data_IF_852016595395
#
_entry.id   IF_852016595395
#
_cell.length_a   1.000
_cell.length_b   1.000
_cell.length_c   1.000
_cell.angle_alpha   90.00
_cell.angle_beta   90.00
_cell.angle_gamma   90.00
#
_symmetry.space_group_name_H-M   'P 1'
#
loop_
_entity.id
_entity.type
_entity.pdbx_description
1 polymer ?
#
# COMPACT_ATOMS: atom_id res chain seq x y z
N UNK A 1 26.39 -28.17 23.15
CA UNK A 1 27.05 -26.88 22.35
C UNK A 1 25.78 -26.26 22.32
N UNK A 2 25.51 -24.93 22.77
CA UNK A 2 24.22 -24.11 22.17
C UNK A 2 24.85 -23.94 21.06
N UNK A 3 23.65 -24.12 20.16
CA UNK A 3 23.39 -23.40 18.84
C UNK A 3 23.46 -22.04 19.01
N UNK A 4 24.75 -21.20 18.85
CA UNK A 4 24.80 -19.92 18.93
C UNK A 4 23.32 -19.41 17.52
N UNK A 5 22.47 -18.93 17.88
CA UNK A 5 21.34 -18.33 17.00
C UNK A 5 22.81 -16.99 16.51
N UNK A 6 22.83 -17.28 15.24
CA UNK A 6 23.33 -15.66 14.46
C UNK A 6 22.14 -14.96 14.60
N UNK A 7 22.20 -13.54 15.00
CA UNK A 7 21.38 -12.48 14.54
C UNK A 7 21.35 -12.07 13.37
N UNK A 8 21.89 -12.67 11.95
CA UNK A 8 21.52 -12.84 11.10
C UNK A 8 20.80 -14.12 10.20
N UNK A 9 20.35 -14.78 10.90
CA UNK A 9 19.45 -16.15 10.56
C UNK A 9 18.41 -15.65 10.00
N UNK A 10 18.18 -16.05 8.62
CA UNK A 10 16.53 -16.02 8.28
C UNK A 10 15.88 -15.87 9.38
N UNK A 11 15.81 -17.55 9.97
CA UNK A 11 14.63 -17.73 10.79
C UNK A 11 14.49 -17.02 12.23
N UNK A 12 15.49 -16.17 12.43
CA UNK A 12 15.20 -15.38 13.78
C UNK A 12 14.84 -14.11 13.46
N UNK A 13 15.05 -13.34 12.22
CA UNK A 13 14.53 -12.24 11.73
C UNK A 13 12.95 -12.11 10.85
N UNK A 14 12.86 -13.34 10.55
CA UNK A 14 11.34 -14.06 10.36
C UNK A 14 10.10 -14.33 11.59
N UNK A 15 10.99 -14.15 13.18
CA UNK A 15 10.47 -14.51 14.52
C UNK A 15 10.19 -13.33 14.77
N UNK A 16 11.17 -12.25 14.59
CA UNK A 16 11.00 -10.83 15.39
C UNK A 16 10.05 -10.07 13.89
N UNK A 17 9.85 -10.46 12.91
CA UNK A 17 8.35 -9.73 11.72
C UNK A 17 7.17 -10.49 12.42
N UNK A 18 7.36 -11.24 13.06
CA UNK A 18 6.01 -12.08 13.19
C UNK A 18 5.57 -11.57 14.67
N UNK A 19 6.36 -11.33 15.46
CA UNK A 19 6.39 -10.45 16.82
C UNK A 19 5.84 -8.79 16.86
N UNK A 20 6.45 -8.44 16.05
CA UNK A 20 6.29 -7.15 15.94
C UNK A 20 4.88 -6.63 15.72
N UNK A 21 4.44 -5.49 16.42
CA UNK A 21 3.28 -4.88 16.33
C UNK A 21 3.23 -4.18 14.73
N UNK A 22 2.14 -4.22 13.93
CA UNK A 22 2.41 -3.18 12.95
C UNK A 22 1.27 -2.13 13.15
N UNK A 23 1.63 -1.38 12.18
CA UNK A 23 0.55 -0.42 12.16
C UNK A 23 -0.18 -0.26 11.73
N UNK A 24 -1.15 0.50 12.72
CA UNK A 24 -2.89 0.24 11.84
C UNK A 24 -3.18 1.04 10.99
N UNK A 25 -3.63 0.22 10.05
CA UNK A 25 -4.13 0.90 8.53
C UNK A 25 -5.70 0.82 8.46
N UNK A 26 -6.20 2.38 8.46
CA UNK A 26 -7.51 2.33 8.56
C UNK A 26 -8.30 1.71 6.85
N UNK A 27 -7.72 2.38 5.92
CA UNK A 27 -8.56 2.39 4.39
C UNK A 27 -7.39 1.08 4.13
N UNK A 28 -6.84 0.57 4.20
CA UNK A 28 -6.11 -0.89 3.50
C UNK A 28 -6.84 -1.85 3.91
N UNK A 29 -7.49 -1.91 5.81
CA UNK A 29 -7.85 -2.42 6.27
C UNK A 29 -9.96 -3.08 5.84
N UNK A 30 -10.33 -2.06 5.36
CA UNK A 30 -11.73 -1.70 5.36
C UNK A 30 -12.34 -1.49 3.91
N UNK A 31 -11.19 -0.97 3.02
CA UNK A 31 -11.56 -0.72 1.72
C UNK A 31 -11.31 -1.68 0.76
N UNK A 32 -9.70 -2.41 1.03
CA UNK A 32 -8.93 -3.36 0.31
C UNK A 32 -8.11 -4.42 0.82
N UNK A 33 -9.65 -5.29 1.34
CA UNK A 33 -9.14 -6.45 2.17
C UNK A 33 -8.36 -7.56 0.88
N UNK A 34 -9.42 -7.56 -0.27
CA UNK A 34 -8.94 -8.28 -1.62
C UNK A 34 -7.74 -8.10 -1.80
N UNK A 35 -6.88 -9.01 -1.30
CA UNK A 35 -5.25 -8.84 -1.84
C UNK A 35 -4.89 -10.43 -2.95
N UNK A 36 -4.93 -9.68 -4.40
CA UNK A 36 -4.12 -10.66 -5.08
C UNK A 36 -2.94 -10.37 -5.57
N UNK A 37 -2.21 -11.47 -5.13
CA UNK A 37 -0.61 -11.81 -5.57
C UNK A 37 -0.29 -12.21 -7.01
N UNK A 38 0.39 -11.65 -8.03
CA UNK A 38 0.89 -12.31 -9.10
C UNK A 38 2.51 -12.30 -8.74
N UNK A 39 2.92 -12.80 -10.05
CA UNK A 39 4.44 -13.58 -10.09
C UNK A 39 4.73 -13.05 -11.46
N UNK A 40 4.25 -12.06 -12.21
CA UNK A 40 4.32 -11.48 -13.32
C UNK A 40 4.76 -10.06 -12.78
N UNK A 41 5.81 -9.53 -13.99
CA UNK A 41 6.34 -8.25 -14.02
C UNK A 41 5.14 -7.29 -14.07
N UNK A 42 3.95 -7.55 -15.32
CA UNK A 42 3.14 -6.44 -15.40
C UNK A 42 1.79 -7.35 -15.23
N UNK A 43 0.26 -6.70 -14.84
CA UNK A 43 -0.82 -7.54 -14.40
C UNK A 43 -1.75 -6.44 -15.81
N UNK A 44 -2.62 -7.31 -16.91
CA UNK A 44 -2.98 -6.96 -17.03
C UNK A 44 -4.81 -6.81 -16.80
N UNK A 45 -5.50 -5.52 -16.85
CA UNK A 45 -6.65 -4.86 -16.35
C UNK A 45 -7.82 -5.02 -17.24
N UNK A 46 -8.91 -5.48 -16.81
CA UNK A 46 -10.12 -5.16 -17.90
C UNK A 46 -10.67 -4.93 -17.21
N UNK A 47 -10.84 -3.88 -17.85
CA UNK A 47 -11.83 -2.82 -16.94
C UNK A 47 -13.25 -2.54 -18.33
N UNK A 48 -14.26 -3.13 -17.50
CA UNK A 48 -15.32 -3.01 -18.35
C UNK A 48 -16.36 -1.80 -18.20
N UNK A 49 -16.86 -0.83 -18.68
CA UNK A 49 -17.43 0.43 -18.40
C UNK A 49 -18.96 -0.13 -18.93
N UNK A 50 -19.63 -0.20 -17.56
CA UNK A 50 -21.32 -0.85 -17.95
C UNK A 50 -22.00 0.59 -18.11
N UNK A 51 -23.08 -0.16 -19.00
CA UNK A 51 -23.88 0.98 -19.44
C UNK A 51 -25.62 1.20 -18.95
N UNK A 52 -25.53 2.69 -18.58
CA UNK A 52 -27.17 1.68 -17.00
C UNK A 52 -28.16 2.18 -18.45
N UNK A 53 -28.31 1.06 -18.77
CA UNK A 53 -29.49 1.34 -20.72
C UNK A 53 -30.74 1.11 -19.75
N UNK A 54 -31.39 1.77 -19.91
CA UNK A 54 -33.24 1.36 -19.42
C UNK A 54 -33.82 0.26 -20.19
N UNK A 55 -34.49 -0.79 -19.87
CA UNK A 55 -35.02 -1.64 -21.13
C UNK A 55 -36.20 -0.33 -21.80
N UNK A 56 -36.46 -0.46 -22.81
CA UNK A 56 -37.47 0.06 -24.00
C UNK A 56 -39.05 -0.57 -23.48
N UNK A 57 -39.87 0.04 -23.49
CA UNK A 57 -41.18 0.00 -23.31
C UNK A 57 -41.25 -0.56 -25.19
N UNK A 58 -42.20 -1.95 -25.13
CA UNK A 58 -42.28 -2.45 -26.61
C UNK A 58 -43.76 -2.47 -27.08
N UNK A 59 -44.47 -2.49 -28.14
CA UNK A 59 -45.45 -2.72 -28.01
C UNK A 59 -45.20 -4.56 -28.50
N UNK A 60 -46.61 -5.06 -27.87
CA UNK A 60 -46.46 -6.41 -27.52
C UNK A 60 -46.42 -7.19 -29.68
N UNK A 61 -46.84 -6.35 -30.59
CA UNK A 61 -46.71 -7.20 -31.63
C UNK A 61 -45.30 -6.56 -32.39
N UNK A 62 -44.56 -5.56 -31.69
CA UNK A 62 -43.38 -5.44 -32.20
C UNK A 62 -42.20 -6.33 -31.69
N UNK A 63 -41.23 -6.97 -31.99
CA UNK A 63 -39.97 -7.25 -31.68
C UNK A 63 -39.17 -6.48 -30.50
N UNK A 64 -38.90 -7.31 -29.49
CA UNK A 64 -37.53 -6.91 -28.84
C UNK A 64 -36.46 -5.78 -29.31
N UNK A 65 -36.08 -5.20 -28.60
CA UNK A 65 -35.28 -4.10 -29.08
C UNK A 65 -33.83 -4.95 -28.62
N UNK A 66 -33.09 -4.83 -29.40
CA UNK A 66 -31.23 -5.90 -29.09
C UNK A 66 -30.65 -4.53 -28.43
N UNK A 67 -30.19 -4.68 -27.44
CA UNK A 67 -28.96 -4.30 -26.72
C UNK A 67 -27.35 -4.50 -26.86
N UNK A 68 -26.91 -4.26 -27.13
CA UNK A 68 -25.54 -4.46 -27.66
C UNK A 68 -24.46 -4.84 -26.21
N UNK A 69 -23.86 -5.71 -26.51
CA UNK A 69 -22.96 -6.32 -25.68
C UNK A 69 -21.72 -5.03 -25.11
N UNK A 70 -21.31 -5.06 -23.82
CA UNK A 70 -20.29 -3.85 -23.76
C UNK A 70 -19.02 -4.40 -24.18
N UNK A 71 -18.67 -3.63 -24.51
CA UNK A 71 -16.91 -3.70 -24.97
C UNK A 71 -15.97 -3.58 -23.80
N UNK A 72 -14.89 -3.87 -23.71
CA UNK A 72 -13.85 -3.90 -22.28
C UNK A 72 -12.84 -3.48 -23.01
N UNK A 73 -11.54 -2.62 -22.23
CA UNK A 73 -10.71 -2.29 -22.49
C UNK A 73 -9.36 -2.92 -21.50
N UNK A 74 -8.43 -3.04 -22.01
CA UNK A 74 -7.37 -3.55 -21.15
C UNK A 74 -6.43 -3.27 -20.96
N UNK A 75 -5.90 -2.56 -19.67
CA UNK A 75 -4.65 -1.75 -19.34
C UNK A 75 -3.55 -2.62 -18.89
N UNK A 76 -2.75 -2.61 -19.24
CA UNK A 76 -1.44 -3.63 -18.72
C UNK A 76 -0.49 -2.20 -17.54
N UNK A 77 -0.38 -2.77 -16.52
CA UNK A 77 -0.11 -2.04 -15.13
C UNK A 77 1.60 -2.94 -14.67
N UNK A 78 2.06 -1.69 -14.49
CA UNK A 78 3.25 -2.66 -13.89
C UNK A 78 3.45 -1.92 -12.75
N UNK A 79 3.52 -2.36 -11.44
CA UNK A 79 3.18 -1.44 -9.85
C UNK A 79 4.62 -1.05 -9.34
N UNK A 80 4.73 0.30 -8.93
CA UNK A 80 5.77 0.83 -8.56
C UNK A 80 6.61 -0.01 -7.10
N UNK A 81 8.04 -0.46 -7.07
CA UNK A 81 8.68 -1.04 -6.03
C UNK A 81 8.46 -0.11 -4.55
N UNK A 82 8.40 -0.52 -3.66
CA UNK A 82 8.37 0.19 -2.56
C UNK A 82 10.02 -0.62 -2.31
N UNK A 83 11.13 0.28 -2.19
CA UNK A 83 12.39 -0.90 -1.32
C UNK A 83 13.23 0.59 -0.13
N UNK A 84 12.81 0.66 0.75
CA UNK A 84 13.14 1.65 1.94
C UNK A 84 14.64 0.64 2.31
N UNK A 85 15.36 1.37 2.62
CA UNK A 85 16.69 1.12 2.61
C UNK A 85 16.99 1.86 4.23
N UNK A 86 17.92 0.89 4.61
CA UNK A 86 19.11 1.36 5.82
C UNK A 86 20.24 0.94 5.84
N UNK A 87 21.34 2.10 6.20
CA UNK A 87 22.46 1.56 6.38
C UNK A 87 23.13 1.43 7.49
N UNK A 88 23.64 0.42 8.41
CA UNK A 88 23.84 0.17 9.38
C UNK A 88 25.28 -0.18 9.46
N UNK A 89 26.24 0.72 10.30
CA UNK A 89 27.62 0.21 10.05
C UNK A 89 28.19 -0.51 11.33
N UNK A 90 29.43 -1.16 11.27
CA UNK A 90 30.30 -1.76 12.16
C UNK A 90 30.20 -0.47 13.51
N UNK A 91 30.49 0.58 13.05
CA UNK A 91 30.67 1.73 14.39
C UNK A 91 29.24 1.89 14.95
N UNK A 92 28.07 1.77 14.44
CA UNK A 92 26.80 2.49 15.13
C UNK A 92 26.40 0.88 16.27
N UNK A 93 27.25 -0.23 16.09
CA UNK A 93 27.06 -1.29 17.06
C UNK A 93 27.89 -0.60 18.43
N UNK A 94 29.13 0.10 18.43
CA UNK A 94 30.28 0.43 19.19
C UNK A 94 29.26 1.84 19.91
N UNK A 95 28.40 3.28 19.22
CA UNK A 95 27.90 3.95 20.12
C UNK A 95 27.05 3.40 20.66
N UNK A 96 26.73 4.43 21.66
CA UNK A 96 25.93 3.82 22.63
C UNK A 96 24.20 4.68 22.50
N UNK A 97 23.39 3.44 22.14
CA UNK A 97 21.88 3.98 21.67
C UNK A 97 21.36 4.86 22.31
N UNK A 98 20.28 5.20 21.78
CA UNK A 98 18.93 6.45 22.53
C UNK A 98 18.50 5.45 23.38
N UNK A 99 18.68 6.06 24.84
CA UNK A 99 17.49 4.95 25.64
C UNK A 99 18.48 3.87 26.51
N UNK A 100 19.54 3.43 26.50
CA UNK A 100 20.48 2.62 27.32
C UNK A 100 20.60 3.75 28.34
N UNK A 101 20.69 2.52 29.33
CA UNK A 101 21.63 3.45 30.49
C UNK A 101 23.06 3.50 30.40
N UNK A 102 23.49 4.42 31.13
CA UNK A 102 25.09 5.32 31.20
C UNK A 102 26.01 4.17 31.14
N UNK A 103 25.31 3.02 32.35
CA UNK A 103 26.42 1.58 32.66
C UNK A 103 25.38 0.46 32.33
N UNK A 104 24.83 0.34 31.20
CA UNK A 104 24.37 -1.27 30.94
C UNK A 104 25.79 -1.35 30.31
N UNK A 105 25.16 -3.15 30.65
CA UNK A 105 26.80 -3.46 30.11
C UNK A 105 26.20 -4.45 28.93
N UNK A 106 25.42 -3.87 27.67
CA UNK A 106 24.75 -4.19 26.65
C UNK A 106 26.36 -4.59 26.16
N UNK A 107 26.76 -5.78 25.23
CA UNK A 107 27.76 -6.04 24.68
C UNK A 107 27.33 -5.38 23.15
N UNK A 108 28.62 -5.60 22.27
CA UNK A 108 28.12 -4.80 20.66
C UNK A 108 27.52 -5.72 20.07
N UNK A 109 27.27 -6.90 20.43
CA UNK A 109 26.64 -7.85 19.78
C UNK A 109 24.98 -7.79 20.02
N UNK A 110 24.63 -7.69 21.42
CA UNK A 110 23.46 -7.32 21.77
C UNK A 110 22.37 -5.84 21.29
N UNK A 111 23.65 -4.64 21.17
CA UNK A 111 23.05 -3.47 20.63
C UNK A 111 23.15 -3.49 18.88
N UNK A 112 24.23 -4.44 18.25
CA UNK A 112 23.62 -4.56 16.69
C UNK A 112 22.13 -5.41 16.87
N UNK A 113 22.02 -6.80 17.96
CA UNK A 113 20.33 -7.40 17.67
C UNK A 113 19.51 -6.48 17.41
N UNK A 114 19.57 -5.22 18.58
CA UNK A 114 18.76 -4.49 18.76
C UNK A 114 18.31 -3.32 17.64
N UNK A 115 19.41 -2.72 17.49
CA UNK A 115 19.32 -1.92 16.07
C UNK A 115 18.82 -2.33 14.85
N UNK A 116 18.91 -3.63 14.13
CA UNK A 116 18.89 -4.34 13.59
C UNK A 116 16.81 -4.99 13.55
N UNK A 117 16.57 -4.90 14.72
CA UNK A 117 15.25 -5.20 15.43
C UNK A 117 14.45 -3.75 14.69
N UNK A 118 14.76 -2.42 15.50
CA UNK A 118 14.82 -1.71 14.98
C UNK A 118 14.22 -1.01 13.95
N UNK A 119 15.66 -1.26 12.83
CA UNK A 119 15.76 -1.09 11.79
C UNK A 119 14.73 -1.35 10.65
N UNK A 120 14.18 -2.65 11.13
CA UNK A 120 13.91 -3.51 10.45
C UNK A 120 12.08 -3.27 10.63
N UNK A 121 11.90 -3.44 11.73
CA UNK A 121 10.41 -2.06 12.41
C UNK A 121 10.38 -0.63 11.54
N UNK A 122 11.42 0.00 11.51
CA UNK A 122 10.98 1.37 10.59
C UNK A 122 11.07 1.12 9.29
N UNK A 123 11.70 0.05 8.61
CA UNK A 123 11.39 0.14 6.97
C UNK A 123 9.91 -0.10 7.07
N UNK A 124 9.21 -1.34 7.50
CA UNK A 124 7.95 -2.05 7.45
C UNK A 124 7.09 -1.02 7.74
N UNK A 125 7.50 -0.24 9.14
CA UNK A 125 6.64 0.54 9.21
C UNK A 125 6.39 1.67 7.88
N UNK A 126 7.55 2.18 7.53
CA UNK A 126 7.52 3.42 6.13
C UNK A 126 6.65 2.32 4.86
N UNK A 127 6.90 0.98 4.73
CA UNK A 127 6.51 0.96 3.83
C UNK A 127 4.96 0.80 4.05
N UNK A 128 4.07 0.31 5.32
CA UNK A 128 3.02 0.18 5.22
C UNK A 128 2.16 1.46 5.50
N UNK A 129 3.28 3.04 6.19
CA UNK A 129 2.23 4.09 5.80
C UNK A 129 2.67 4.54 3.85
N UNK A 130 3.32 4.30 3.51
CA UNK A 130 3.22 4.01 1.90
C UNK A 130 1.89 3.68 1.26
N UNK A 131 1.70 2.16 1.98
CA UNK A 131 0.56 1.46 1.10
C UNK A 131 -1.08 1.82 1.71
N UNK A 132 -0.67 2.75 2.73
CA UNK A 132 -2.33 3.74 3.66
C UNK A 132 -2.23 4.85 2.94
N UNK A 133 -1.05 5.56 2.29
CA UNK A 133 -0.82 6.94 1.68
C UNK A 133 -2.12 6.71 0.06
N UNK A 134 -1.38 5.39 -0.26
CA UNK A 134 -1.56 5.05 -1.77
C UNK A 134 -3.50 4.87 -1.37
N UNK A 135 -4.02 4.22 -0.62
CA UNK A 135 -5.09 4.03 -0.21
C UNK A 135 -5.90 5.00 -0.27
N UNK A 136 -5.51 5.65 0.68
CA UNK A 136 -6.29 7.57 0.66
C UNK A 136 -6.18 7.89 -0.52
N UNK A 137 -5.45 8.21 -1.46
CA UNK A 137 -5.01 8.52 -2.75
C UNK A 137 -6.17 8.17 -3.62
N UNK A 138 -6.13 7.19 -3.87
CA UNK A 138 -6.82 6.15 -4.58
C UNK A 138 -8.82 6.62 -3.72
N UNK A 139 -9.32 6.25 -3.21
CA UNK A 139 -10.66 7.03 -2.46
C UNK A 139 -10.74 8.85 -2.74
N UNK A 140 -9.52 9.02 -2.49
CA UNK A 140 -10.40 10.63 -2.33
C UNK A 140 -9.85 11.96 -3.56
N UNK A 141 -8.57 11.23 -4.50
CA UNK A 141 -8.54 11.59 -5.77
C UNK A 141 -8.53 10.74 -7.00
N UNK A 142 -9.02 9.24 -6.76
CA UNK A 142 -9.00 8.79 -7.76
C UNK A 142 -7.45 8.27 -8.39
N UNK A 143 -6.83 9.33 -8.27
CA UNK A 143 -5.35 9.25 -8.62
C UNK A 143 -4.15 8.51 -7.80
N UNK A 144 -3.27 8.02 -8.07
CA UNK A 144 -1.78 7.84 -7.25
C UNK A 144 -0.52 8.36 -8.02
N UNK A 145 -0.21 9.49 -7.76
CA UNK A 145 1.08 9.60 -7.87
C UNK A 145 2.19 9.04 -7.46
N UNK A 146 2.93 8.43 -8.39
CA UNK A 146 4.12 7.91 -7.97
C UNK A 146 5.26 8.43 -8.69
N UNK A 147 5.92 9.27 -7.18
CA UNK A 147 6.92 9.98 -7.68
C UNK A 147 8.00 9.40 -6.47
N UNK A 148 9.39 9.48 -7.49
CA UNK A 148 10.13 8.87 -6.50
C UNK A 148 11.74 9.07 -7.39
N UNK A 149 12.61 8.58 -6.86
CA UNK A 149 13.50 8.46 -7.69
C UNK A 149 14.19 7.94 -8.91
N UNK A 150 14.03 8.59 -10.23
CA UNK A 150 13.76 7.44 -11.41
C UNK A 150 12.47 7.20 -11.45
N UNK A 151 11.47 7.38 -11.16
CA UNK A 151 9.84 6.87 -11.44
C UNK A 151 8.86 8.57 -11.35
N UNK A 152 8.45 9.15 -12.13
CA UNK A 152 7.38 9.87 -12.19
C UNK A 152 6.58 9.29 -13.31
N UNK A 153 5.33 8.72 -12.29
CA UNK A 153 4.27 7.57 -13.02
C UNK A 153 3.14 8.04 -12.36
N UNK A 154 1.64 8.72 -12.77
CA UNK A 154 0.03 8.51 -12.22
C UNK A 154 -0.37 7.42 -12.95
N UNK A 155 -1.12 7.22 -11.54
CA UNK A 155 -2.14 5.48 -12.11
C UNK A 155 -3.52 6.50 -12.23
N UNK A 156 -3.96 6.63 -12.61
CA UNK A 156 -5.65 7.34 -13.29
C UNK A 156 -6.38 6.16 -13.14
N UNK A 157 -7.43 6.23 -11.54
CA UNK A 157 -8.44 4.97 -11.98
C UNK A 157 -10.08 5.73 -13.05
N UNK A 158 -9.77 6.52 -13.69
CA UNK A 158 -10.95 7.45 -14.44
C UNK A 158 -12.23 7.85 -13.87
N UNK A 159 -12.39 7.90 -12.79
CA UNK A 159 -13.17 8.45 -11.74
C UNK A 159 -13.59 10.16 -12.44
N UNK A 160 -15.05 9.64 -12.98
CA UNK A 160 -15.74 11.06 -13.35
C UNK A 160 -16.52 11.71 -12.07
N UNK A 161 -17.22 11.35 -11.28
CA UNK A 161 -17.85 11.84 -10.39
C UNK A 161 -16.86 12.72 -8.98
N UNK A 162 -16.34 13.37 -9.07
CA UNK A 162 -15.17 13.69 -8.26
C UNK A 162 -16.43 15.15 -8.11
N UNK A 163 -16.41 15.55 -6.57
CA UNK A 163 -17.07 16.28 -6.10
C UNK A 163 -16.14 17.33 -5.39
N UNK A 164 -15.42 18.57 -5.34
CA UNK A 164 -14.94 19.37 -4.31
C UNK A 164 -15.70 20.07 -3.68
N UNK A 165 -16.09 19.97 -2.53
CA UNK A 165 -16.76 20.93 -1.52
C UNK A 165 -15.63 21.97 -1.26
N UNK A 166 -16.06 23.33 -1.75
CA UNK A 166 -15.55 24.31 -1.57
C UNK A 166 -16.17 25.45 -0.57
N UNK A 167 -15.63 25.55 0.27
CA UNK A 167 -16.21 26.02 1.70
C UNK A 167 -17.28 27.01 2.00
N UNK A 168 -18.03 27.55 0.96
CA UNK A 168 -19.21 27.99 0.87
C UNK A 168 -19.86 27.42 0.38
N UNK A 169 -20.17 26.36 0.04
CA UNK A 169 -20.99 25.38 -0.50
C UNK A 169 -21.79 24.59 0.50
N UNK A 170 -20.79 24.05 1.76
CA UNK A 170 -21.16 23.14 2.01
C UNK A 170 -22.30 23.44 3.62
N UNK A 171 -21.81 25.42 3.31
CA UNK A 171 -23.49 25.63 4.31
C UNK A 171 -25.10 25.86 4.11
N UNK A 172 -24.89 25.15 2.40
CA UNK A 172 -26.47 25.62 2.07
C UNK A 172 -27.17 23.95 1.70
N UNK A 173 -26.49 23.02 2.13
CA UNK A 173 -27.33 21.81 2.24
C UNK A 173 -27.98 21.18 3.37
N UNK A 174 -28.05 21.91 4.22
CA UNK A 174 -29.12 21.75 5.50
C UNK A 174 -30.12 22.69 6.07
N UNK A 175 -31.17 22.14 4.70
CA UNK A 175 -32.53 23.28 4.67
C UNK A 175 -33.18 21.92 4.14
#
# INVERSE_FOLDING_TARGET
>A
MANEISIYEPRYLAEVVRTTPLVRTFFLDNYFTNVKTFATKSVDIDVVKGDRRMASFVHPLVGGQVLKNEGYQTESFTPPLINPLTVTTANDALERMPGEDLYSGMTPEERAAKQLIEDYQRLNDAATRREEWMAVRTIMDGQIPIVGPGVNKVIDFGFTNKVTLEGTKDRKSVV
#
